data_IF_867758554123
#
_entry.id   IF_867758554123
#
_cell.length_a   1.000
_cell.length_b   1.000
_cell.length_c   1.000
_cell.angle_alpha   90.00
_cell.angle_beta   90.00
_cell.angle_gamma   90.00
#
_symmetry.space_group_name_H-M   'P 1'
#
loop_
_entity.id
_entity.type
_entity.pdbx_description
1 polymer ?
#
# COMPACT_ATOMS: atom_id res chain seq x y z
N UNK A 1 -11.34 10.12 -11.18
CA UNK A 1 -12.54 9.68 -10.77
C UNK A 1 -12.40 7.68 -10.01
N UNK A 2 -11.33 7.20 -10.34
CA UNK A 2 -11.06 5.39 -10.05
C UNK A 2 -11.35 5.54 -8.69
N UNK A 3 -11.45 6.31 -6.98
CA UNK A 3 -11.11 5.77 -5.94
C UNK A 3 -12.70 6.08 -5.43
N UNK A 4 -13.09 7.39 -6.00
CA UNK A 4 -14.28 7.39 -5.81
C UNK A 4 -15.31 6.31 -5.96
N UNK A 5 -15.01 5.45 -6.85
CA UNK A 5 -15.82 4.22 -7.32
C UNK A 5 -15.40 2.67 -5.95
N UNK A 6 -14.14 2.68 -6.01
CA UNK A 6 -13.24 1.64 -5.45
C UNK A 6 -14.26 2.34 -4.09
N UNK A 7 -14.38 3.39 -3.48
CA UNK A 7 -15.29 3.70 -2.38
C UNK A 7 -16.52 3.24 -1.69
N UNK A 8 -17.10 3.48 -3.01
CA UNK A 8 -18.23 3.00 -3.22
C UNK A 8 -18.05 1.00 -3.19
N UNK A 9 -17.60 0.70 -4.02
CA UNK A 9 -17.25 -0.58 -4.21
C UNK A 9 -17.01 -1.25 -3.12
N UNK A 10 -16.06 -0.59 -2.26
CA UNK A 10 -15.49 -1.10 -1.09
C UNK A 10 -16.84 -1.46 0.16
N UNK A 11 -17.31 -0.21 0.16
CA UNK A 11 -18.30 0.05 1.13
C UNK A 11 -19.70 -0.62 1.17
N UNK A 12 -19.75 -1.44 -0.55
CA UNK A 12 -21.33 -2.23 -0.64
C UNK A 12 -21.05 -3.53 -0.45
N UNK A 13 -19.67 -3.91 -1.01
CA UNK A 13 -19.20 -5.25 -1.09
C UNK A 13 -18.19 -5.66 -0.44
N UNK A 14 -17.03 -4.61 -0.12
CA UNK A 14 -16.23 -5.38 1.00
C UNK A 14 -16.59 -5.81 2.10
N UNK A 15 -16.62 -7.31 2.12
CA UNK A 15 -16.97 -8.07 3.51
C UNK A 15 -15.79 -8.20 4.77
N UNK A 16 -14.75 -7.04 4.42
CA UNK A 16 -13.92 -7.01 5.50
C UNK A 16 -12.75 -5.76 5.64
N UNK A 17 -12.15 -5.39 6.44
CA UNK A 17 -11.11 -4.30 6.36
C UNK A 17 -12.05 -2.91 6.24
N UNK A 18 -11.25 -2.24 6.22
CA UNK A 18 -11.27 -0.71 5.86
C UNK A 18 -10.88 0.35 5.17
N UNK A 19 -10.38 -0.22 4.12
CA UNK A 19 -9.86 0.43 2.69
C UNK A 19 -10.74 1.49 1.73
N UNK A 20 -11.96 1.50 2.35
CA UNK A 20 -13.32 2.54 2.10
C UNK A 20 -12.53 3.69 2.39
N UNK A 21 -11.96 4.26 3.84
CA UNK A 21 -11.30 5.19 4.09
C UNK A 21 -10.40 5.89 3.43
N UNK A 22 -8.90 4.78 3.24
CA UNK A 22 -8.30 5.16 2.41
C UNK A 22 -8.73 5.87 0.93
N UNK A 23 -9.33 5.11 0.30
CA UNK A 23 -9.86 5.32 -1.25
C UNK A 23 -10.70 6.65 -0.79
N UNK A 24 -11.50 6.52 0.41
CA UNK A 24 -12.26 8.05 0.17
C UNK A 24 -11.47 9.27 0.20
N UNK A 25 -9.75 8.98 1.17
CA UNK A 25 -8.81 9.90 1.00
C UNK A 25 -8.61 10.52 -0.36
N UNK A 26 -7.96 9.43 -0.94
CA UNK A 26 -7.36 9.26 -1.97
C UNK A 26 -8.80 10.70 -3.57
N UNK A 27 -9.42 9.87 -2.89
CA UNK A 27 -10.56 10.28 -3.66
C UNK A 27 -11.26 11.62 -3.90
N UNK A 28 -10.52 12.74 -2.05
CA UNK A 28 -10.85 13.73 -1.94
C UNK A 28 -9.52 14.52 -2.19
N UNK A 29 -8.87 14.16 -0.73
CA UNK A 29 -7.31 15.06 -1.12
C UNK A 29 -6.99 15.09 -2.38
N UNK A 30 -6.45 14.25 -3.18
CA UNK A 30 -6.11 14.29 -4.25
C UNK A 30 -6.61 15.08 -5.44
N UNK A 31 -8.08 15.46 -5.45
CA UNK A 31 -8.46 16.46 -6.48
C UNK A 31 -8.53 17.29 -5.77
N UNK A 32 -8.06 18.02 -4.56
CA UNK A 32 -8.73 18.72 -3.70
C UNK A 32 -7.15 20.33 -3.86
N UNK A 33 -7.61 21.10 -4.39
CA UNK A 33 -6.71 22.52 -4.93
C UNK A 33 -6.97 23.42 -4.18
N UNK A 34 -5.81 24.24 -3.39
CA UNK A 34 -5.86 25.48 -2.42
C UNK A 34 -5.69 26.32 -4.03
N UNK A 35 -5.90 27.94 -3.13
CA UNK A 35 -6.50 27.97 -2.22
C UNK A 35 -7.54 27.97 -1.62
N UNK A 36 -8.98 27.91 -2.95
CA UNK A 36 -10.49 28.01 -2.47
C UNK A 36 -10.94 26.47 -2.08
N UNK A 37 -9.94 25.81 -1.82
CA UNK A 37 -10.62 23.82 -2.16
C UNK A 37 -11.41 23.34 -2.83
N UNK A 38 -11.81 23.88 -4.08
CA UNK A 38 -11.74 23.15 -5.70
C UNK A 38 -11.47 22.08 -5.70
N UNK A 39 -12.39 21.31 -6.24
CA UNK A 39 -12.02 19.79 -7.03
C UNK A 39 -11.57 20.09 -8.29
N UNK A 40 -10.65 19.48 -8.66
CA UNK A 40 -10.13 19.52 -9.92
C UNK A 40 -10.41 17.55 -10.46
N UNK A 41 -10.52 17.48 -11.86
CA UNK A 41 -10.98 16.33 -12.09
C UNK A 41 -9.77 15.23 -11.99
N UNK A 42 -8.46 16.16 -12.51
CA UNK A 42 -7.22 15.38 -12.06
C UNK A 42 -6.16 15.51 -10.65
N UNK A 43 -5.45 14.61 -10.53
CA UNK A 43 -4.70 15.06 -9.42
C UNK A 43 -3.96 15.93 -9.35
N UNK A 44 -3.39 16.73 -10.75
CA UNK A 44 -2.14 17.07 -10.94
C UNK A 44 -2.63 18.07 -12.08
N UNK A 45 -2.42 19.37 -11.89
CA UNK A 45 -3.18 20.23 -12.93
C UNK A 45 -1.87 21.07 -13.71
N UNK A 46 -0.77 20.65 -13.61
CA UNK A 46 0.43 20.95 -14.46
C UNK A 46 0.00 19.88 -15.99
N UNK A 47 -0.13 20.46 -17.40
CA UNK A 47 -1.00 19.99 -18.26
C UNK A 47 0.58 19.17 -19.07
N UNK A 48 1.80 19.70 -18.35
CA UNK A 48 2.74 18.96 -19.00
C UNK A 48 3.07 17.42 -18.41
N UNK A 49 2.43 17.78 -17.13
CA UNK A 49 2.98 16.55 -16.37
C UNK A 49 1.84 15.36 -16.67
N UNK A 50 0.71 16.09 -16.84
CA UNK A 50 -0.87 15.41 -16.87
C UNK A 50 -1.01 15.08 -18.09
N UNK A 51 0.05 14.25 -19.33
CA UNK A 51 -0.42 14.00 -20.36
C UNK A 51 -1.28 14.86 -21.68
N UNK A 52 -1.22 16.35 -21.06
CA UNK A 52 -1.56 17.24 -22.26
C UNK A 52 -2.98 17.92 -21.62
N UNK A 53 -3.43 17.33 -20.73
CA UNK A 53 -5.22 17.39 -20.65
C UNK A 53 -5.06 18.67 -19.65
N UNK A 54 -5.68 20.01 -19.60
CA UNK A 54 -6.09 20.89 -19.06
C UNK A 54 -7.08 20.62 -17.59
N UNK A 55 -6.43 21.11 -16.87
CA UNK A 55 -6.84 20.98 -15.44
C UNK A 55 -8.52 21.33 -15.77
N UNK A 56 -9.65 20.45 -15.34
CA UNK A 56 -11.42 21.36 -15.59
C UNK A 56 -11.58 20.59 -14.04
N UNK A 57 -12.22 21.13 -14.00
CA UNK A 57 -13.33 21.67 -12.80
C UNK A 57 -14.45 19.72 -12.68
N UNK A 58 -14.59 18.84 -11.91
CA UNK A 58 -15.14 17.87 -12.19
C UNK A 58 -16.55 18.58 -11.83
N UNK A 59 -17.94 18.30 -12.10
CA UNK A 59 -18.88 17.97 -11.46
C UNK A 59 -19.21 16.80 -10.75
N UNK A 60 -19.16 16.70 -9.40
CA UNK A 60 -19.48 15.98 -8.56
C UNK A 60 -20.12 15.24 -8.92
N UNK A 61 -20.12 13.68 -9.04
CA UNK A 61 -20.84 12.33 -8.69
C UNK A 61 -20.89 11.63 -7.83
N UNK A 62 -20.67 11.07 -6.64
CA UNK A 62 -20.66 10.06 -5.81
C UNK A 62 -20.02 10.96 -4.28
N UNK A 63 -20.50 11.60 -3.59
CA UNK A 63 -20.31 11.37 -2.18
C UNK A 63 -20.65 10.16 -1.50
N UNK A 64 -19.71 9.50 -1.21
CA UNK A 64 -20.71 7.68 -0.60
C UNK A 64 -20.07 8.11 1.08
N UNK A 65 -20.93 7.48 1.75
CA UNK A 65 -20.59 7.56 3.44
C UNK A 65 -19.74 6.76 3.61
N UNK A 66 -18.39 7.08 4.58
CA UNK A 66 -17.32 6.54 4.92
C UNK A 66 -17.85 5.57 5.90
N UNK A 67 -17.55 4.47 5.51
CA UNK A 67 -18.92 3.54 6.74
C UNK A 67 -17.45 2.60 7.23
N UNK A 68 -17.49 2.13 8.78
CA UNK A 68 -16.65 1.37 9.20
C UNK A 68 -17.21 0.79 9.94
N UNK A 69 -18.09 -0.16 9.98
CA UNK A 69 -19.24 -0.50 10.62
C UNK A 69 -19.20 -2.40 11.16
N UNK A 70 -18.00 -2.74 10.70
CA UNK A 70 -17.58 -4.05 11.27
C UNK A 70 -16.46 -4.36 10.40
N UNK A 71 -15.28 -4.44 10.85
CA UNK A 71 -13.82 -4.79 10.58
C UNK A 71 -13.80 -6.34 10.79
N UNK A 72 -14.22 -6.74 9.71
CA UNK A 72 -13.97 -8.35 9.57
C UNK A 72 -12.42 -8.75 9.36
N UNK A 73 -11.55 -8.82 9.68
CA UNK A 73 -10.33 -9.21 9.65
C UNK A 73 -10.06 -10.06 7.79
N UNK A 74 -9.30 -9.28 7.27
CA UNK A 74 -9.27 -9.83 6.25
C UNK A 74 -8.25 -11.28 6.00
N UNK A 75 -7.05 -11.20 7.25
CA UNK A 75 -6.26 -11.89 7.88
C UNK A 75 -6.64 -12.67 9.20
N UNK A 76 -7.59 -13.47 9.29
CA UNK A 76 -7.58 -13.85 10.79
C UNK A 76 -6.42 -13.70 12.11
N UNK A 77 -6.79 -13.19 13.09
CA UNK A 77 -5.99 -12.47 14.06
C UNK A 77 -4.83 -11.55 13.58
N UNK A 78 -5.24 -10.72 12.30
CA UNK A 78 -4.13 -9.70 12.34
C UNK A 78 -4.36 -8.59 13.39
N UNK A 79 -3.47 -7.88 14.29
CA UNK A 79 -3.37 -7.75 15.56
C UNK A 79 -3.42 -5.71 14.85
N UNK A 80 -2.99 -5.83 13.48
CA UNK A 80 -2.84 -4.10 13.40
C UNK A 80 -3.96 -4.07 12.23
N UNK A 81 -4.83 -4.74 11.98
CA UNK A 81 -5.95 -4.17 11.23
C UNK A 81 -6.56 -2.79 11.64
N UNK A 82 -6.95 -2.15 10.86
CA UNK A 82 -7.95 -0.67 10.47
C UNK A 82 -7.28 -0.17 12.24
N UNK A 83 -6.35 -0.58 12.58
CA UNK A 83 -5.79 0.67 13.93
C UNK A 83 -5.15 1.68 13.44
N UNK A 84 -5.20 3.01 14.48
CA UNK A 84 -4.98 3.76 13.47
C UNK A 84 -3.23 4.68 13.34
N UNK A 85 -2.90 4.89 12.25
CA UNK A 85 -1.68 5.49 12.27
C UNK A 85 -1.42 6.41 12.88
N UNK A 86 -0.20 6.55 13.83
CA UNK A 86 -0.07 7.70 14.60
C UNK A 86 1.01 9.25 14.22
N UNK A 87 1.74 8.22 13.61
CA UNK A 87 3.42 8.46 12.91
C UNK A 87 3.49 8.26 11.93
N UNK A 88 3.94 8.98 10.74
CA UNK A 88 4.53 8.47 9.73
C UNK A 88 5.26 9.66 9.02
N UNK A 89 6.18 9.36 8.21
CA UNK A 89 7.13 10.18 7.26
C UNK A 89 6.37 10.92 5.95
N UNK A 90 6.89 12.15 5.45
CA UNK A 90 6.11 12.89 4.05
C UNK A 90 5.90 11.87 2.79
N UNK A 91 4.89 11.15 2.88
CA UNK A 91 4.31 10.58 1.90
C UNK A 91 3.71 11.07 0.21
N UNK A 92 4.02 10.03 -0.51
CA UNK A 92 3.40 10.06 -1.81
C UNK A 92 2.29 11.02 -2.19
N UNK A 93 2.21 11.56 -3.24
CA UNK A 93 0.50 12.12 -3.44
C UNK A 93 0.02 10.47 -3.98
N UNK A 94 -1.29 10.48 -3.02
CA UNK A 94 -2.14 9.18 -3.16
C UNK A 94 -1.47 8.07 -2.60
N UNK A 95 -0.54 8.43 -1.62
CA UNK A 95 0.32 6.97 -1.51
C UNK A 95 0.41 7.08 0.37
N UNK A 96 -0.99 6.71 0.91
CA UNK A 96 -1.28 7.52 2.10
C UNK A 96 -1.27 6.21 3.37
N UNK A 97 -0.31 6.84 4.35
CA UNK A 97 -0.03 5.91 5.83
C UNK A 97 -1.17 4.62 5.88
N UNK A 98 -2.60 4.97 5.90
CA UNK A 98 -3.61 4.42 6.64
C UNK A 98 -3.56 3.56 5.88
N UNK A 99 -3.25 3.11 4.41
CA UNK A 99 -3.37 2.14 3.57
C UNK A 99 -2.45 0.83 4.07
N UNK A 100 -1.55 0.71 5.06
CA UNK A 100 -0.79 0.01 5.19
C UNK A 100 -1.13 -1.29 6.24
N UNK A 101 -2.68 -0.91 7.03
CA UNK A 101 -3.04 -1.74 7.46
C UNK A 101 -4.84 -1.73 7.20
N UNK A 102 -4.97 -1.35 6.28
CA UNK A 102 -6.76 -1.25 6.07
C UNK A 102 -7.28 -2.22 5.17
N UNK A 103 -6.70 -3.58 5.11
CA UNK A 103 -6.48 -5.23 4.75
C UNK A 103 -7.11 -4.90 2.87
N UNK A 104 -5.97 -3.99 2.05
CA UNK A 104 -6.40 -3.85 0.97
C UNK A 104 -5.30 -3.79 0.29
N UNK A 105 -5.09 -4.67 -0.48
CA UNK A 105 -3.59 -4.76 -1.31
C UNK A 105 -3.29 -3.35 -2.74
N UNK A 106 -4.66 -3.20 -3.06
CA UNK A 106 -5.29 -2.43 -3.94
C UNK A 106 -4.61 -0.71 -3.89
N UNK A 107 -4.41 -0.33 -2.33
CA UNK A 107 -3.84 0.77 -1.72
C UNK A 107 -2.10 0.77 -1.40
N UNK A 108 -1.77 1.67 -0.99
CA UNK A 108 -0.34 1.11 -0.32
C UNK A 108 0.17 2.89 -0.31
N UNK A 109 1.23 1.92 0.90
CA UNK A 109 2.10 3.70 1.52
C UNK A 109 3.51 3.77 0.81
N UNK A 110 3.71 4.83 0.26
CA UNK A 110 5.25 5.14 -0.16
C UNK A 110 5.48 6.23 0.73
N UNK A 111 6.56 6.59 1.10
CA UNK A 111 7.27 7.59 1.65
C UNK A 111 7.97 8.43 0.36
N UNK A 112 8.04 9.81 0.11
CA UNK A 112 8.75 10.98 -0.47
C UNK A 112 10.19 10.64 -0.87
N UNK A 113 10.50 9.85 0.30
CA UNK A 113 12.37 9.66 0.12
C UNK A 113 12.76 8.85 0.35
N UNK A 114 13.80 8.39 0.12
CA UNK A 114 14.62 6.90 -0.24
C UNK A 114 15.65 6.80 1.30
N UNK A 115 15.70 7.93 1.69
CA UNK A 115 15.87 7.94 3.41
C UNK A 115 15.11 6.96 4.08
N UNK A 116 16.06 6.75 5.33
CA UNK A 116 15.01 5.74 6.53
C UNK A 116 13.99 6.64 6.67
N UNK A 117 12.72 5.89 6.57
CA UNK A 117 11.11 6.13 6.38
C UNK A 117 10.55 5.23 7.32
N UNK A 118 9.79 5.44 7.92
CA UNK A 118 8.84 5.06 9.58
C UNK A 118 7.45 5.32 9.26
N UNK A 119 6.89 4.49 9.92
CA UNK A 119 5.21 4.42 9.83
C UNK A 119 4.82 3.45 11.56
N UNK A 120 4.05 4.29 11.87
CA UNK A 120 3.88 4.07 14.10
C UNK A 120 2.25 3.39 13.89
N UNK A 121 1.80 2.66 14.39
CA UNK A 121 0.98 2.06 14.70
C UNK A 121 0.41 2.43 16.23
N UNK A 122 -0.71 2.74 17.18
CA UNK A 122 -1.22 2.70 17.91
C UNK A 122 -1.93 1.32 18.42
N UNK A 123 -1.23 0.61 19.56
CA UNK A 123 -1.80 -0.66 19.40
C UNK A 123 -2.17 -0.60 20.74
N UNK A 124 -2.64 0.30 21.11
CA UNK A 124 -3.37 -0.30 22.95
C UNK A 124 -4.16 -0.77 22.99
N UNK A 125 -5.00 -0.76 21.47
CA UNK A 125 -6.37 -1.36 22.08
C UNK A 125 -5.75 -2.88 22.06
N UNK A 126 -4.67 -3.41 21.10
CA UNK A 126 -4.51 -5.04 20.83
C UNK A 126 -3.21 -5.27 22.33
N UNK A 127 -2.90 -4.53 22.79
CA UNK A 127 -1.90 -4.58 24.04
C UNK A 127 -1.50 -5.66 25.08
N UNK A 128 -0.55 -6.62 25.05
CA UNK A 128 -0.13 -8.32 25.71
C UNK A 128 -0.35 -9.08 24.66
N UNK A 129 -1.45 -8.86 23.23
CA UNK A 129 -1.53 -10.06 22.83
C UNK A 129 -0.14 -10.58 22.25
N UNK A 130 -0.25 -11.87 21.93
CA UNK A 130 0.81 -12.73 21.47
C UNK A 130 1.42 -12.66 20.23
N UNK A 131 2.38 -12.06 20.12
CA UNK A 131 2.41 -12.15 18.40
C UNK A 131 3.63 -13.19 17.63
N UNK A 132 2.65 -13.74 16.46
CA UNK A 132 3.50 -14.67 16.27
C UNK A 132 4.06 -14.94 14.67
N UNK A 133 3.20 -13.73 13.97
CA UNK A 133 3.77 -13.35 12.77
C UNK A 133 3.58 -12.12 12.40
N UNK A 134 5.23 -11.65 11.78
CA UNK A 134 5.14 -10.32 11.37
C UNK A 134 4.80 -10.62 9.77
N UNK A 135 4.28 -9.75 8.92
CA UNK A 135 4.29 -10.04 7.79
C UNK A 135 3.62 -8.54 6.81
N UNK A 136 4.58 -8.56 5.64
CA UNK A 136 4.91 -7.28 5.21
C UNK A 136 4.44 -8.00 3.48
N UNK A 137 3.28 -6.91 2.57
CA UNK A 137 3.37 -6.94 1.01
C UNK A 137 4.24 -5.78 0.63
N UNK A 138 4.70 -6.09 0.23
CA UNK A 138 5.75 -4.63 -0.52
C UNK A 138 4.88 -4.66 -2.26
N UNK A 139 5.25 -3.64 -2.90
CA UNK A 139 4.78 -3.23 -4.16
C UNK A 139 6.08 -3.46 -4.48
N UNK A 140 5.80 -3.20 -6.08
CA UNK A 140 6.55 -2.67 -6.98
C UNK A 140 8.43 -1.91 -6.62
N UNK A 141 8.81 -1.16 -5.74
CA UNK A 141 9.49 -0.58 -4.82
C UNK A 141 9.69 -1.55 -3.77
N UNK A 142 10.82 -2.45 -3.93
CA UNK A 142 11.35 -3.11 -2.45
C UNK A 142 12.15 -2.36 -1.40
N UNK A 143 12.45 -2.17 -0.66
CA UNK A 143 13.28 -1.68 0.78
C UNK A 143 14.72 -2.65 0.52
N UNK A 144 15.94 -1.88 0.91
CA UNK A 144 17.04 -2.61 1.22
C UNK A 144 17.08 -3.35 2.77
N UNK A 145 16.02 -2.32 3.53
CA UNK A 145 16.36 -2.96 4.69
C UNK A 145 14.83 -2.43 5.27
N UNK A 146 14.20 -3.68 6.08
CA UNK A 146 12.89 -3.51 7.00
C UNK A 146 13.47 -4.07 7.97
N UNK A 147 12.78 -2.81 8.97
CA UNK A 147 12.31 -3.15 10.66
C UNK A 147 11.24 -2.75 11.05
N UNK A 148 10.95 -4.20 11.80
CA UNK A 148 9.79 -3.89 12.67
C UNK A 148 9.93 -3.56 14.03
N UNK A 149 9.72 -2.55 15.00
CA UNK A 149 9.96 -2.51 16.14
C UNK A 149 8.64 -2.01 17.10
N UNK A 150 8.61 -3.22 18.10
CA UNK A 150 7.62 -3.17 18.76
C UNK A 150 7.80 -2.63 20.54
N UNK A 151 7.13 -1.37 20.71
CA UNK A 151 7.64 -0.88 21.92
C UNK A 151 6.47 -1.00 23.14
N UNK A 152 7.14 -0.90 24.31
CA UNK A 152 6.54 -1.51 25.52
C UNK A 152 6.21 0.17 26.25
N UNK A 153 4.95 0.50 26.62
CA UNK A 153 4.46 1.70 27.17
C UNK A 153 5.55 2.49 28.64
N UNK A 154 6.52 1.06 29.08
CA UNK A 154 7.76 1.52 30.40
C UNK A 154 8.56 2.38 29.46
N UNK A 155 9.54 2.05 28.54
CA UNK A 155 10.80 2.64 27.99
C UNK A 155 10.92 2.51 26.53
N UNK A 156 10.25 3.68 26.01
CA UNK A 156 10.29 4.52 24.51
C UNK A 156 11.80 4.40 23.81
N UNK A 157 12.80 3.52 24.63
CA UNK A 157 14.32 3.40 24.32
C UNK A 157 14.62 1.94 24.34
N UNK A 158 13.39 1.08 24.63
CA UNK A 158 13.94 -0.45 24.21
C UNK A 158 12.74 -1.15 23.59
N UNK A 159 12.54 -0.62 22.18
CA UNK A 159 11.62 -1.82 21.25
C UNK A 159 12.42 -2.85 21.26
N UNK A 160 11.72 -3.82 20.94
CA UNK A 160 11.85 -5.07 20.05
C UNK A 160 11.95 -4.94 19.32
N UNK A 161 13.75 -5.13 18.18
CA UNK A 161 13.56 -4.71 17.04
C UNK A 161 13.60 -6.72 15.81
N UNK A 162 12.89 -6.25 15.17
CA UNK A 162 12.73 -7.86 14.29
C UNK A 162 12.96 -7.04 12.31
N UNK A 163 13.99 -7.50 12.30
CA UNK A 163 14.72 -6.93 11.00
C UNK A 163 14.21 -7.98 10.22
N UNK A 164 13.97 -7.72 9.30
CA UNK A 164 12.90 -8.42 8.11
C UNK A 164 13.52 -9.11 6.57
N UNK A 165 13.64 -10.80 6.97
CA UNK A 165 14.33 -11.02 5.68
C UNK A 165 13.88 -10.37 4.46
N UNK A 166 13.99 -9.77 3.59
CA UNK A 166 13.84 -9.46 2.83
C UNK A 166 14.44 -10.18 1.50
N UNK A 167 13.92 -10.16 0.18
CA UNK A 167 14.28 -11.09 -0.74
C UNK A 167 15.57 -10.39 -1.24
N UNK A 168 17.05 -10.84 -1.49
CA UNK A 168 17.95 -10.95 -2.23
C UNK A 168 17.52 -10.28 -3.44
N UNK A 169 17.56 -9.36 -3.72
CA UNK A 169 17.01 -9.50 -5.87
C UNK A 169 18.67 -9.01 -6.63
N UNK A 170 18.94 -10.56 -6.94
CA UNK A 170 20.39 -10.93 -6.88
C UNK A 170 20.19 -10.36 -8.75
N UNK A 171 20.65 -9.18 -8.92
CA UNK A 171 20.57 -8.41 -10.24
C UNK A 171 21.44 -9.23 -11.07
N UNK A 172 22.04 -9.98 -10.61
CA UNK A 172 23.49 -10.65 -11.51
C UNK A 172 22.70 -12.16 -12.45
N UNK A 173 21.60 -12.72 -11.36
CA UNK A 173 21.08 -14.23 -11.85
C UNK A 173 19.82 -13.83 -13.05
N UNK A 174 19.64 -12.27 -13.22
CA UNK A 174 18.59 -12.35 -14.12
C UNK A 174 19.13 -12.42 -15.61
N UNK A 175 20.09 -13.31 -15.92
CA UNK A 175 20.13 -13.38 -17.10
C UNK A 175 19.34 -14.05 -18.12
N UNK A 176 18.64 -13.26 -18.97
CA UNK A 176 17.81 -13.25 -19.75
C UNK A 176 16.35 -12.05 -19.82
N UNK A 177 16.71 -11.11 -19.14
CA UNK A 177 15.58 -10.10 -19.56
C UNK A 177 15.98 -9.48 -20.61
N UNK A 178 15.07 -9.37 -21.72
CA UNK A 178 15.72 -8.96 -23.15
C UNK A 178 15.97 -7.28 -22.61
N UNK A 179 17.01 -6.81 -22.61
CA UNK A 179 16.97 -5.18 -22.58
C UNK A 179 16.80 -4.97 -23.89
N UNK A 180 14.73 -4.53 -24.34
CA UNK A 180 14.79 -3.67 -25.18
C UNK A 180 15.17 -2.21 -25.36
N UNK A 181 16.30 -1.85 -25.70
CA UNK A 181 17.01 -0.73 -25.64
C UNK A 181 16.52 -0.39 -27.32
N UNK A 182 15.51 -0.13 -27.65
CA UNK A 182 14.81 -0.03 -28.91
C UNK A 182 13.34 0.80 -28.75
N UNK A 183 12.69 2.07 -28.60
CA UNK A 183 11.63 2.41 -28.72
C UNK A 183 10.97 1.94 -29.73
N UNK A 184 11.43 1.37 -30.81
CA UNK A 184 10.62 1.14 -31.58
C UNK A 184 10.09 -0.83 -31.83
N UNK A 185 10.37 -1.35 -30.77
CA UNK A 185 9.75 -2.46 -30.49
C UNK A 185 8.84 -2.78 -29.60
N UNK A 186 8.46 -1.34 -29.62
CA UNK A 186 6.87 -1.83 -28.46
C UNK A 186 5.72 -1.48 -29.14
N UNK A 187 6.06 -1.27 -30.50
CA UNK A 187 4.91 -1.02 -31.28
C UNK A 187 4.00 -2.51 -31.73
N UNK A 188 4.79 -3.97 -31.15
CA UNK A 188 4.47 -5.42 -31.92
C UNK A 188 3.84 -5.90 -30.69
N UNK A 189 3.72 -5.04 -29.23
CA UNK A 189 2.69 -5.83 -27.97
C UNK A 189 1.71 -5.15 -27.78
N UNK A 190 2.01 -4.32 -28.79
CA UNK A 190 0.50 -2.80 -28.61
C UNK A 190 -0.75 -3.73 -29.50
N UNK A 191 -0.45 -4.52 -30.80
CA UNK A 191 -1.50 -4.90 -31.53
C UNK A 191 -2.10 -6.08 -31.33
N UNK A 192 -2.42 -6.27 -30.10
CA UNK A 192 -3.51 -7.53 -29.52
C UNK A 192 -4.91 -6.48 -29.61
N UNK A 193 -5.59 -6.64 -30.61
CA UNK A 193 -6.96 -6.13 -31.15
C UNK A 193 -7.33 -7.08 -30.02
N UNK A 194 -8.00 -7.17 -29.00
CA UNK A 194 -9.47 -7.91 -28.37
C UNK A 194 -10.17 -6.96 -28.42
N UNK A 195 -11.13 -6.79 -29.00
CA UNK A 195 -12.69 -5.66 -28.55
C UNK A 195 -13.35 -6.74 -28.02
N UNK A 196 -13.88 -6.62 -27.38
CA UNK A 196 -15.03 -7.49 -26.77
C UNK A 196 -16.06 -7.10 -27.15
N UNK A 197 -16.90 -8.12 -28.39
CA UNK A 197 -18.27 -8.83 -28.86
C UNK A 197 -18.94 -8.30 -27.86
N UNK A 198 -19.92 -7.59 -27.86
CA UNK A 198 -20.98 -7.11 -27.21
C UNK A 198 -22.25 -8.92 -27.07
N UNK A 199 -21.60 -9.59 -26.79
CA UNK A 199 -22.56 -11.03 -26.09
C UNK A 199 -22.29 -11.77 -24.75
N UNK A 200 -23.46 -10.85 -24.05
CA UNK A 200 -24.27 -11.65 -23.29
C UNK A 200 -23.22 -12.34 -22.03
N UNK A 201 -23.40 -12.41 -20.84
CA UNK A 201 -22.82 -12.75 -19.26
C UNK A 201 -22.97 -14.37 -19.67
N UNK A 202 -21.73 -14.87 -19.28
CA UNK A 202 -20.99 -15.63 -19.35
C UNK A 202 -20.39 -15.72 -17.89
N UNK A 203 -20.63 -16.31 -16.66
CA UNK A 203 -19.99 -16.22 -15.16
C UNK A 203 -18.80 -16.55 -15.43
N UNK A 204 -17.92 -14.91 -14.91
CA UNK A 204 -16.72 -15.03 -14.69
C UNK A 204 -16.78 -15.54 -13.09
N UNK A 205 -16.31 -17.19 -12.73
CA UNK A 205 -15.71 -17.72 -11.77
C UNK A 205 -14.52 -17.56 -11.93
N UNK A 206 -13.77 -17.35 -11.23
CA UNK A 206 -12.63 -17.82 -10.32
C UNK A 206 -11.46 -17.91 -11.08
N UNK A 207 -10.83 -17.12 -11.03
CA UNK A 207 -9.29 -16.61 -11.19
C UNK A 207 -8.82 -15.75 -10.97
N UNK A 208 -9.06 -14.57 -10.45
CA UNK A 208 -7.75 -13.85 -10.22
C UNK A 208 -6.59 -14.50 -9.28
N UNK A 209 -5.82 -14.21 -10.15
CA UNK A 209 -4.35 -14.58 -10.69
C UNK A 209 -3.82 -13.87 -9.45
N UNK A 210 -3.51 -13.68 -8.49
CA UNK A 210 -2.76 -12.56 -7.73
C UNK A 210 -1.23 -13.25 -7.95
N UNK A 211 -1.08 -12.60 -9.30
CA UNK A 211 1.07 -12.35 -9.35
C UNK A 211 1.35 -12.15 -7.57
N UNK A 212 1.98 -13.67 -7.16
CA UNK A 212 2.42 -13.10 -5.76
C UNK A 212 2.78 -12.23 -5.06
N UNK A 213 2.41 -11.08 -4.86
CA UNK A 213 3.03 -9.96 -4.40
C UNK A 213 4.85 -10.36 -3.57
N UNK A 214 5.73 -9.92 -4.12
CA UNK A 214 6.85 -9.87 -3.32
C UNK A 214 6.25 -9.50 -1.51
N UNK A 215 6.21 -10.78 -0.77
CA UNK A 215 5.64 -10.66 0.83
C UNK A 215 6.96 -11.53 1.41
N UNK A 216 7.66 -11.01 2.56
CA UNK A 216 8.19 -11.04 3.59
C UNK A 216 7.52 -11.24 4.75
N UNK A 217 7.72 -12.45 4.97
CA UNK A 217 7.43 -12.69 6.52
C UNK A 217 8.23 -13.29 7.33
N UNK A 218 7.70 -12.83 8.43
CA UNK A 218 8.91 -13.12 9.54
C UNK A 218 8.14 -13.73 11.01
N UNK A 219 8.25 -15.47 10.99
CA UNK A 219 7.62 -16.12 11.65
C UNK A 219 8.60 -16.15 12.97
N UNK A 220 7.91 -15.51 14.50
CA UNK A 220 8.85 -16.05 15.37
C UNK A 220 8.82 -17.58 16.05
N UNK A 221 9.80 -17.76 16.29
CA UNK A 221 10.64 -18.98 16.82
C UNK A 221 9.89 -19.36 18.41
N UNK A 222 9.53 -20.68 18.17
CA UNK A 222 8.80 -21.21 19.53
C UNK A 222 9.25 -20.64 20.81
N UNK A 223 10.51 -20.37 20.96
CA UNK A 223 11.09 -19.90 22.00
C UNK A 223 10.84 -18.93 22.61
N UNK A 224 10.74 -17.97 21.14
CA UNK A 224 10.87 -16.59 21.64
C UNK A 224 9.58 -16.19 22.03
N UNK A 225 9.28 -15.56 22.84
CA UNK A 225 7.93 -15.24 23.37
C UNK A 225 7.76 -13.11 23.45
N UNK A 226 7.10 -13.02 22.69
CA UNK A 226 6.97 -11.56 22.35
C UNK A 226 5.47 -10.86 22.47
N UNK A 227 5.07 -10.24 23.06
CA UNK A 227 3.88 -9.55 23.19
C UNK A 227 3.45 -7.80 22.51
N UNK A 228 2.50 -7.91 22.00
CA UNK A 228 2.49 -6.54 21.50
C UNK A 228 2.18 -5.09 22.35
N UNK A 229 2.78 -4.57 22.45
CA UNK A 229 3.24 -3.13 23.25
C UNK A 229 2.12 -2.04 22.81
N UNK A 230 2.35 -0.68 23.07
CA UNK A 230 1.35 -0.09 23.06
C UNK A 230 1.67 0.90 21.80
N UNK A 231 2.73 0.87 21.11
CA UNK A 231 3.06 1.35 19.64
C UNK A 231 3.89 -0.29 18.75
N UNK A 232 3.34 0.46 17.67
CA UNK A 232 4.28 -0.41 16.83
C UNK A 232 4.66 -0.23 15.77
N UNK A 233 6.34 0.17 15.29
CA UNK A 233 6.70 0.93 14.15
C UNK A 233 6.93 0.08 13.04
N UNK A 234 7.00 0.25 12.00
CA UNK A 234 7.63 -0.04 10.40
C UNK A 234 8.19 1.00 10.00
N UNK A 235 10.40 0.22 9.76
CA UNK A 235 11.23 1.22 9.24
C UNK A 235 11.63 0.52 8.08
N UNK A 236 11.81 1.69 7.04
CA UNK A 236 12.41 0.65 6.03
C UNK A 236 13.11 2.11 5.22
N UNK A 237 13.82 1.44 4.49
CA UNK A 237 15.55 2.44 3.83
C UNK A 237 15.48 1.77 2.39
N UNK A 238 15.71 3.03 1.67
CA UNK A 238 15.92 2.78 0.22
C UNK A 238 15.05 2.65 -0.39
N UNK A 239 15.65 2.24 -1.58
CA UNK A 239 14.25 1.36 -3.16
C UNK A 239 15.83 0.66 -3.81
N UNK A 240 14.65 -0.67 -3.98
CA UNK A 240 15.64 -1.69 -5.07
C UNK A 240 14.17 -1.74 -6.03
N UNK A 241 14.42 -1.48 -7.12
CA UNK A 241 13.72 -2.12 -8.48
C UNK A 241 14.41 -1.31 -9.69
N UNK A 242 13.12 -1.31 -10.50
CA UNK A 242 13.40 -0.57 -12.24
C UNK A 242 12.63 0.43 -12.03
N UNK A 243 11.76 0.78 -10.97
CA UNK A 243 11.05 1.97 -10.72
C UNK A 243 11.75 3.28 -10.14
N UNK A 244 13.12 2.51 -8.87
CA UNK A 244 13.42 3.27 -8.18
C UNK A 244 14.56 4.41 -9.05
N UNK A 245 14.62 5.62 -8.41
CA UNK A 245 16.02 6.50 -9.45
C UNK A 245 14.93 6.94 -10.74
N UNK A 246 13.83 6.40 -11.24
CA UNK A 246 13.79 6.86 -12.88
C UNK A 246 13.75 8.59 -12.63
N UNK A 247 13.97 9.06 -13.83
CA UNK A 247 13.87 10.44 -13.84
C UNK A 247 14.06 11.53 -12.65
N UNK A 248 14.61 10.63 -11.66
CA UNK A 248 15.49 11.45 -10.21
C UNK A 248 15.12 11.28 -9.36
N UNK A 249 13.74 10.46 -9.65
CA UNK A 249 12.32 10.37 -8.49
C UNK A 249 13.62 9.41 -7.12
N UNK A 250 12.72 10.25 -5.71
CA UNK A 250 13.91 9.94 -4.69
C UNK A 250 12.88 9.29 -4.02
N UNK A 251 11.73 9.10 -4.35
CA UNK A 251 10.98 8.56 -3.37
C UNK A 251 11.40 7.28 -3.31
N UNK A 252 10.55 6.16 -1.50
CA UNK A 252 11.32 5.15 -0.99
C UNK A 252 10.32 3.71 -1.50
N UNK A 253 10.26 2.84 -0.81
CA UNK A 253 9.76 1.29 -0.72
C UNK A 253 8.35 1.65 -0.62
N UNK A 254 7.71 0.93 -1.58
CA UNK A 254 6.09 0.63 -1.52
C UNK A 254 5.41 -0.06 -0.29
N UNK A 255 4.83 0.40 0.18
CA UNK A 255 3.96 -1.21 1.26
C UNK A 255 2.36 -1.04 0.73
N UNK A 256 2.07 -2.08 0.52
CA UNK A 256 0.48 -2.59 -0.10
C UNK A 256 0.15 -2.65 1.56
N UNK A 257 0.29 -4.22 2.40
CA UNK A 257 -0.05 -4.19 3.19
C UNK A 257 1.19 -4.42 5.12
N UNK A 258 0.71 -4.55 5.73
CA UNK A 258 1.17 -4.88 6.82
C UNK A 258 0.42 -5.72 7.63
N UNK A 259 0.57 -6.94 7.83
CA UNK A 259 0.04 -7.60 9.13
C UNK A 259 0.88 -8.10 10.26
N UNK A 260 0.44 -8.13 11.42
CA UNK A 260 0.79 -9.00 12.83
C UNK A 260 -0.27 -9.82 13.04
N UNK A 261 0.04 -11.10 13.11
CA UNK A 261 -0.53 -12.18 13.46
C UNK A 261 -0.73 -12.40 14.79
N UNK A 262 -1.15 -12.46 15.66
CA UNK A 262 -1.62 -13.08 16.88
C UNK A 262 -1.76 -14.81 16.88
N UNK A 263 -2.00 -14.90 18.22
CA UNK A 263 -1.65 -16.69 18.82
C UNK A 263 -2.84 -16.64 18.53
N UNK A 264 -3.56 -18.07 17.87
CA UNK A 264 -5.22 -18.08 17.82
C UNK A 264 -5.61 -18.54 19.47
#
# INVERSE_FOLDING_TARGET
>A
MKFAINTIATLRYGGSGCSASTYNKMAVLSNLHAPWFLMSEQANDDTNANGGYPPAFPFLTGHGENDMYWQDITTPNNLLQCLPIIASDASELNRWPESINDGDLGTNWQPESTNESSISTDTSSVQGERVKIISVVWGQRLPTSAIVVVFNSTHTSEGHNFPLPLPDLDISGVGNTKIIKDIDSLSDITSLEDSPDANGEEDAGDDVRLEEGLKTTYMLPDDKVVYMGDTVQLRISECLGSSCGVFGDESGATVEEWEIIGEA
#
